data_IF_213325532489
#
_entry.id   IF_213325532489
#
_cell.length_a   1.000
_cell.length_b   1.000
_cell.length_c   1.000
_cell.angle_alpha   90.00
_cell.angle_beta   90.00
_cell.angle_gamma   90.00
#
_symmetry.space_group_name_H-M   'P 1'
#
loop_
_entity.id
_entity.type
_entity.pdbx_description
1 polymer ?
#
# COMPACT_ATOMS: atom_id res chain seq x y z
N UNK A 1 -19.02 -0.29 -19.05
CA UNK A 1 -18.05 -0.21 -19.93
C UNK A 1 -16.34 -0.23 -19.38
N UNK A 2 -15.90 1.04 -18.60
CA UNK A 2 -14.59 1.76 -18.48
C UNK A 2 -14.20 0.74 -17.39
N UNK A 3 -15.15 0.42 -16.35
CA UNK A 3 -14.71 0.02 -14.79
C UNK A 3 -14.47 -1.78 -15.52
N UNK A 4 -15.16 -1.91 -16.53
CA UNK A 4 -14.33 -3.87 -16.87
C UNK A 4 -13.18 -4.09 -17.70
N UNK A 5 -12.99 -2.73 -18.49
CA UNK A 5 -12.00 -2.95 -19.06
C UNK A 5 -10.74 -2.39 -17.55
N UNK A 6 -11.25 -1.98 -16.78
CA UNK A 6 -9.97 -1.75 -15.93
C UNK A 6 -9.56 -2.99 -14.61
N UNK A 7 -10.92 -3.73 -14.70
CA UNK A 7 -10.13 -4.63 -13.85
C UNK A 7 -10.60 -5.87 -14.56
N UNK A 8 -9.12 -6.89 -14.73
CA UNK A 8 -9.53 -7.90 -15.70
C UNK A 8 -10.43 -9.66 -14.72
N UNK A 9 -10.25 -8.96 -13.80
CA UNK A 9 -11.11 -10.12 -12.93
C UNK A 9 -12.90 -10.25 -13.54
N UNK A 10 -13.08 -9.36 -13.97
CA UNK A 10 -14.19 -9.41 -14.85
C UNK A 10 -14.76 -10.27 -15.77
N UNK A 11 -13.74 -10.23 -16.78
CA UNK A 11 -13.67 -10.71 -17.72
C UNK A 11 -12.80 -12.07 -18.31
N UNK A 12 -12.11 -12.48 -17.26
CA UNK A 12 -10.95 -13.47 -17.18
C UNK A 12 -10.89 -14.46 -15.84
N UNK A 13 -11.40 -13.99 -14.79
CA UNK A 13 -11.34 -14.54 -13.39
C UNK A 13 -12.31 -15.31 -13.16
N UNK A 14 -11.98 -16.69 -12.46
CA UNK A 14 -12.80 -17.49 -12.13
C UNK A 14 -13.47 -17.44 -11.04
N UNK A 15 -14.94 -17.66 -11.37
CA UNK A 15 -15.99 -17.81 -10.54
C UNK A 15 -16.66 -18.75 -9.64
N UNK A 16 -16.65 -17.94 -7.55
CA UNK A 16 -16.52 -18.90 -7.10
C UNK A 16 -18.07 -18.17 -6.36
N UNK A 17 -18.96 -18.74 -6.05
CA UNK A 17 -20.44 -18.42 -5.62
C UNK A 17 -20.01 -17.99 -3.69
N UNK A 18 -20.43 -16.98 -3.11
CA UNK A 18 -20.61 -16.97 -1.48
C UNK A 18 -21.37 -17.16 -1.02
N UNK A 19 -21.49 -18.00 -0.16
CA UNK A 19 -22.99 -18.54 0.70
C UNK A 19 -22.99 -16.77 1.82
N UNK A 20 -24.50 -17.53 1.28
CA UNK A 20 -25.23 -16.00 1.64
C UNK A 20 -26.94 -16.72 2.73
N UNK A 21 -26.86 -16.49 3.74
CA UNK A 21 -28.11 -16.92 4.51
C UNK A 21 -29.66 -16.49 4.35
N UNK A 22 -29.36 -15.39 3.50
CA UNK A 22 -30.46 -14.77 2.94
C UNK A 22 -30.79 -15.25 1.32
N UNK A 23 -31.61 -15.77 1.02
CA UNK A 23 -31.97 -16.10 -0.42
C UNK A 23 -32.89 -14.84 -1.45
N UNK A 24 -32.42 -13.67 -0.94
CA UNK A 24 -32.97 -12.97 -2.14
C UNK A 24 -31.48 -12.05 -2.28
N UNK A 25 -30.18 -12.25 -1.73
CA UNK A 25 -29.35 -12.06 -1.75
C UNK A 25 -28.33 -13.00 -2.49
N UNK A 26 -28.07 -12.41 -3.88
CA UNK A 26 -26.71 -13.47 -4.37
C UNK A 26 -24.76 -12.82 -4.39
N UNK A 27 -24.51 -13.53 -4.19
CA UNK A 27 -22.78 -12.98 -4.03
C UNK A 27 -22.22 -14.17 -5.10
N UNK A 28 -21.16 -13.35 -5.48
CA UNK A 28 -20.14 -14.32 -6.02
C UNK A 28 -18.62 -13.56 -6.21
N UNK A 29 -17.40 -14.07 -5.99
CA UNK A 29 -16.28 -13.66 -6.45
C UNK A 29 -15.88 -13.95 -7.66
N UNK A 30 -15.07 -12.97 -7.91
CA UNK A 30 -13.81 -13.46 -9.57
C UNK A 30 -12.53 -13.20 -8.99
N UNK A 31 -11.89 -14.21 -9.22
CA UNK A 31 -10.30 -14.07 -9.34
C UNK A 31 -9.54 -14.54 -10.46
N UNK A 32 -8.63 -12.96 -10.94
CA UNK A 32 -7.45 -13.14 -11.55
C UNK A 32 -6.37 -13.13 -11.43
N UNK A 33 -5.55 -13.97 -11.55
CA UNK A 33 -3.75 -13.48 -10.86
C UNK A 33 -4.49 -13.12 -9.28
N UNK A 34 -3.98 -12.42 -8.75
CA UNK A 34 -3.80 -11.16 -7.49
C UNK A 34 -5.05 -10.20 -7.51
N UNK A 35 -6.20 -10.37 -8.79
CA UNK A 35 -7.21 -9.67 -8.03
C UNK A 35 -8.55 -10.39 -7.55
N UNK A 36 -9.07 -10.32 -6.58
CA UNK A 36 -10.21 -10.66 -6.25
C UNK A 36 -11.38 -9.73 -6.19
N UNK A 37 -12.22 -9.68 -6.79
CA UNK A 37 -13.51 -8.79 -6.56
C UNK A 37 -14.84 -9.50 -5.97
N UNK A 38 -15.17 -9.25 -5.39
CA UNK A 38 -16.89 -9.34 -4.97
C UNK A 38 -18.14 -9.00 -5.31
N UNK A 39 -19.03 -9.46 -5.65
CA UNK A 39 -20.21 -8.63 -6.37
C UNK A 39 -21.30 -8.99 -5.21
N UNK A 40 -21.97 -8.43 -4.87
CA UNK A 40 -23.62 -8.60 -4.29
C UNK A 40 -24.56 -8.11 -4.87
N UNK A 41 -25.53 -9.43 -4.79
CA UNK A 41 -26.90 -8.09 -5.62
C UNK A 41 -28.05 -8.30 -4.48
N UNK A 42 -28.76 -7.35 -4.33
CA UNK A 42 -29.93 -7.80 -3.76
C UNK A 42 -31.28 -7.96 -5.02
N UNK A 43 -31.38 -9.25 -4.88
CA UNK A 43 -32.87 -9.02 -5.98
C UNK A 43 -34.00 -9.11 -5.11
N UNK A 44 -34.41 -8.25 -4.36
CA UNK A 44 -35.81 -8.08 -4.12
C UNK A 44 -36.25 -6.70 -4.32
N UNK A 45 -36.93 -6.03 -3.94
CA UNK A 45 -37.63 -4.79 -4.12
C UNK A 45 -37.79 -3.92 -2.42
N UNK A 46 -37.16 -4.68 -1.75
CA UNK A 46 -37.14 -4.30 -0.31
C UNK A 46 -35.41 -4.04 0.18
N UNK A 47 -35.19 -3.47 0.97
CA UNK A 47 -34.03 -3.27 1.17
C UNK A 47 -33.46 -5.04 2.33
N UNK A 48 -32.43 -5.39 2.31
CA UNK A 48 -32.21 -7.10 2.90
C UNK A 48 -31.04 -6.84 3.52
N UNK A 49 -30.62 -7.33 4.20
CA UNK A 49 -29.31 -7.36 5.23
C UNK A 49 -28.66 -9.19 5.05
N UNK A 50 -27.25 -9.05 4.24
CA UNK A 50 -26.64 -9.74 4.04
C UNK A 50 -25.41 -10.26 4.71
N UNK A 51 -25.33 -11.86 5.36
CA UNK A 51 -24.53 -12.49 6.35
C UNK A 51 -23.90 -12.98 4.99
N UNK A 52 -22.85 -12.58 4.62
CA UNK A 52 -21.54 -13.61 3.94
C UNK A 52 -20.51 -14.27 4.34
N UNK A 53 -20.38 -15.35 4.19
CA UNK A 53 -19.44 -16.21 4.66
C UNK A 53 -18.09 -15.88 3.40
N UNK A 54 -17.27 -15.31 4.19
CA UNK A 54 -15.89 -14.31 3.56
C UNK A 54 -14.89 -14.79 4.49
N UNK A 55 -15.03 -16.14 5.11
CA UNK A 55 -13.75 -16.18 6.48
C UNK A 55 -12.50 -16.51 5.40
N UNK A 56 -12.43 -17.23 4.50
CA UNK A 56 -11.35 -17.95 3.53
C UNK A 56 -10.63 -16.36 2.95
N UNK A 57 -11.41 -14.78 2.49
CA UNK A 57 -10.35 -13.84 3.27
C UNK A 57 -10.37 -13.34 4.07
N UNK A 58 -10.01 -13.45 5.13
CA UNK A 58 -9.42 -13.27 6.11
C UNK A 58 -8.30 -11.87 6.23
N UNK A 59 -8.35 -11.20 7.03
CA UNK A 59 -7.14 -9.98 6.80
C UNK A 59 -7.43 -8.96 5.81
N UNK A 60 -8.07 -9.05 4.68
CA UNK A 60 -8.59 -8.05 3.32
C UNK A 60 -9.58 -7.25 3.97
N UNK A 61 -9.72 -6.50 2.85
CA UNK A 61 -10.29 -5.34 3.14
C UNK A 61 -11.26 -5.06 1.79
N UNK A 62 -12.93 -5.04 1.79
CA UNK A 62 -13.56 -4.76 0.75
C UNK A 62 -13.05 -3.14 0.67
N UNK A 63 -12.77 -2.87 -0.44
CA UNK A 63 -13.04 -1.67 -1.25
C UNK A 63 -14.28 -1.47 -2.77
N UNK A 64 -15.07 -0.42 -2.20
CA UNK A 64 -15.87 -0.53 -3.18
C UNK A 64 -15.50 0.15 -4.60
N UNK A 65 -16.32 -0.57 -5.89
CA UNK A 65 -15.70 0.21 -7.05
C UNK A 65 -15.94 1.06 -6.66
N UNK A 66 -17.09 1.71 -7.23
CA UNK A 66 -17.26 3.12 -7.77
C UNK A 66 -17.07 3.89 -6.67
N UNK A 67 -17.23 4.26 -5.64
CA UNK A 67 -17.24 5.24 -4.51
C UNK A 67 -15.26 4.98 -4.15
N UNK A 68 -14.92 4.50 -3.98
CA UNK A 68 -13.89 4.02 -3.42
C UNK A 68 -13.27 3.64 -1.97
N UNK A 69 -14.83 3.74 -1.38
CA UNK A 69 -14.94 3.51 0.15
C UNK A 69 -14.62 2.29 0.50
N UNK A 70 -13.87 2.34 1.86
CA UNK A 70 -13.48 1.14 2.48
C UNK A 70 -14.50 0.94 3.48
N UNK A 71 -14.51 -0.78 3.29
CA UNK A 71 -15.63 -1.08 4.46
C UNK A 71 -14.64 -1.84 5.39
N UNK A 72 -15.10 -2.13 7.12
CA UNK A 72 -14.35 -3.34 8.13
C UNK A 72 -13.72 -4.24 7.17
N UNK A 73 -12.32 -4.41 8.08
CA UNK A 73 -11.76 -5.68 7.37
C UNK A 73 -12.39 -7.16 7.43
N UNK A 74 -12.25 -7.63 6.64
CA UNK A 74 -13.17 -9.36 6.86
C UNK A 74 -12.49 -10.10 7.89
N UNK A 75 -12.99 -10.78 8.84
CA UNK A 75 -12.65 -11.23 10.25
C UNK A 75 -12.66 -13.06 9.94
N UNK A 76 -11.60 -13.48 10.25
CA UNK A 76 -11.84 -15.30 9.82
C UNK A 76 -12.88 -15.97 10.96
N UNK A 77 -13.29 -15.02 11.72
CA UNK A 77 -14.05 -15.87 12.98
C UNK A 77 -16.01 -15.51 12.81
N UNK A 78 -15.95 -14.93 11.98
CA UNK A 78 -17.30 -14.28 11.98
C UNK A 78 -18.29 -14.20 10.38
N UNK A 79 -19.06 -14.19 9.90
CA UNK A 79 -19.91 -13.55 8.67
C UNK A 79 -19.47 -12.33 8.76
N UNK A 80 -19.46 -12.24 7.06
CA UNK A 80 -19.77 -10.91 6.68
C UNK A 80 -20.92 -9.42 6.83
N UNK A 81 -21.39 -8.99 7.11
CA UNK A 81 -22.42 -8.02 7.45
C UNK A 81 -22.24 -6.90 6.72
N UNK A 82 -23.53 -6.93 5.51
CA UNK A 82 -23.68 -6.09 4.47
C UNK A 82 -25.64 -5.51 4.79
N UNK A 83 -25.81 -4.08 4.40
CA UNK A 83 -26.66 -3.86 4.34
C UNK A 83 -26.74 -3.35 2.79
N UNK A 84 -28.13 -3.94 1.88
CA UNK A 84 -28.36 -3.25 0.25
C UNK A 84 -29.43 -2.73 0.26
N UNK A 85 -29.38 -2.02 -0.66
CA UNK A 85 -31.35 -0.93 -0.73
C UNK A 85 -31.87 -2.13 -1.67
N UNK A 86 -33.02 -1.69 -2.16
CA UNK A 86 -33.73 -2.30 -3.06
C UNK A 86 -33.19 -2.69 -4.06
N UNK A 87 -32.89 -4.13 -4.80
CA UNK A 87 -32.33 -4.11 -6.31
C UNK A 87 -30.90 -3.46 -6.23
N UNK A 88 -30.17 -3.12 -5.18
CA UNK A 88 -28.92 -2.78 -4.91
C UNK A 88 -27.75 -3.96 -5.72
N UNK A 89 -26.56 -3.42 -6.02
CA UNK A 89 -25.97 -4.21 -6.48
C UNK A 89 -24.57 -3.99 -6.05
N UNK A 90 -23.71 -4.08 -5.36
CA UNK A 90 -22.50 -3.29 -5.15
C UNK A 90 -21.26 -4.39 -5.62
N UNK A 91 -20.33 -3.92 -5.70
CA UNK A 91 -19.20 -4.56 -6.43
C UNK A 91 -18.03 -4.22 -5.46
N UNK A 92 -16.86 -5.05 -5.04
CA UNK A 92 -15.92 -4.48 -4.10
C UNK A 92 -14.74 -5.11 -4.82
N UNK A 93 -13.33 -4.73 -5.00
CA UNK A 93 -11.76 -4.95 -4.74
C UNK A 93 -11.89 -5.67 -3.42
N UNK A 94 -11.43 -6.60 -3.18
CA UNK A 94 -10.25 -7.29 -2.36
C UNK A 94 -8.95 -6.76 -2.11
N UNK A 95 -8.74 -6.31 -1.49
CA UNK A 95 -7.71 -5.63 -1.19
C UNK A 95 -7.05 -6.26 0.30
N UNK A 96 -5.82 -6.98 0.18
CA UNK A 96 -4.72 -7.12 1.18
C UNK A 96 -4.35 -6.03 2.05
N UNK A 97 -4.72 -6.14 3.21
CA UNK A 97 -4.03 -5.01 4.14
C UNK A 97 -2.42 -4.90 3.61
N UNK A 98 -2.53 -3.73 3.09
CA UNK A 98 -1.01 -2.94 3.08
C UNK A 98 -0.21 -3.66 4.73
N UNK A 99 0.69 -4.69 3.99
CA UNK A 99 1.30 -5.23 5.27
C UNK A 99 1.67 -4.23 6.54
N UNK A 100 0.88 -3.94 7.53
CA UNK A 100 1.09 -2.99 8.59
C UNK A 100 2.36 -4.25 8.70
N UNK A 101 3.39 -3.35 8.48
CA UNK A 101 4.78 -3.92 8.92
C UNK A 101 4.28 -3.52 10.50
N UNK A 102 4.98 -4.46 11.36
CA UNK A 102 4.85 -4.03 12.41
C UNK A 102 5.72 -3.02 12.94
N UNK A 103 5.09 -2.01 13.63
CA UNK A 103 6.18 -1.29 13.83
C UNK A 103 7.69 -1.79 14.56
N UNK A 104 8.89 -2.12 14.19
CA UNK A 104 9.68 -2.97 14.58
C UNK A 104 10.41 -3.40 13.28
N UNK A 105 10.23 -3.83 12.17
CA UNK A 105 11.32 -4.40 10.79
C UNK A 105 11.05 -3.12 10.27
N UNK A 106 12.13 -2.59 9.72
CA UNK A 106 12.40 -1.85 8.38
C UNK A 106 13.16 -2.88 7.34
N UNK A 107 12.44 -2.26 5.96
CA UNK A 107 12.73 -2.86 5.10
C UNK A 107 14.47 -2.67 4.92
N UNK A 108 15.19 -4.38 3.93
CA UNK A 108 16.17 -4.47 4.34
C UNK A 108 16.80 -3.87 2.57
N UNK A 109 18.06 -3.41 2.50
CA UNK A 109 18.58 -2.90 1.12
C UNK A 109 19.93 -3.50 1.23
N UNK A 110 20.66 -4.10 0.17
CA UNK A 110 22.14 -4.41 0.31
C UNK A 110 22.58 -3.74 -0.84
N UNK A 111 23.28 -3.17 -0.80
CA UNK A 111 24.12 -1.92 -2.08
C UNK A 111 25.58 -2.16 -1.44
N UNK A 112 26.02 -2.00 -3.07
CA UNK A 112 27.71 -2.17 -3.06
C UNK A 112 28.58 -0.37 -2.16
N UNK A 113 27.62 0.55 -2.59
CA UNK A 113 27.90 2.01 -2.44
C UNK A 113 26.72 2.92 -2.63
N UNK A 114 26.97 3.52 -1.55
CA UNK A 114 25.65 4.37 -1.43
C UNK A 114 25.26 5.09 -2.87
N UNK A 115 25.93 5.52 -3.50
CA UNK A 115 26.14 6.31 -5.39
C UNK A 115 24.82 5.04 -5.96
N UNK A 116 24.99 3.84 -5.35
CA UNK A 116 24.68 2.71 -6.66
C UNK A 116 23.17 2.62 -5.84
N UNK A 117 22.48 3.13 -4.54
CA UNK A 117 21.24 2.95 -4.46
C UNK A 117 20.29 3.62 -5.52
N UNK A 118 20.62 4.39 -6.39
CA UNK A 118 19.79 4.87 -7.34
C UNK A 118 19.84 4.12 -8.75
N UNK A 119 21.05 2.92 -8.70
CA UNK A 119 21.41 2.24 -9.36
C UNK A 119 20.09 1.03 -9.98
N UNK A 120 19.69 0.09 -10.80
CA UNK A 120 19.13 -0.63 -10.99
C UNK A 120 19.49 -1.91 -10.47
N UNK A 121 19.29 -3.12 -9.73
CA UNK A 121 17.62 -2.93 -9.37
C UNK A 121 17.54 -2.32 -7.40
N UNK A 122 18.29 -1.70 -7.66
CA UNK A 122 18.57 -1.26 -5.91
C UNK A 122 17.35 -0.14 -6.06
N UNK A 123 17.03 0.88 -6.99
CA UNK A 123 16.31 1.93 -7.20
C UNK A 123 14.84 1.00 -7.49
N UNK A 124 14.86 0.15 -7.93
CA UNK A 124 13.63 -0.60 -8.10
C UNK A 124 13.11 -0.84 -6.37
N UNK A 125 13.61 -1.70 -6.07
CA UNK A 125 13.28 -1.93 -4.40
C UNK A 125 12.90 -0.62 -3.34
N UNK A 126 13.81 0.63 -3.71
CA UNK A 126 13.17 1.70 -3.22
C UNK A 126 12.22 2.27 -3.82
N UNK A 127 11.83 2.04 -4.87
CA UNK A 127 10.22 2.91 -5.70
C UNK A 127 9.05 2.08 -5.08
N UNK A 128 9.21 0.59 -5.43
CA UNK A 128 8.55 0.06 -5.54
C UNK A 128 7.69 -0.51 -3.47
N UNK A 129 8.86 -0.61 -3.19
CA UNK A 129 8.34 -1.49 -1.58
C UNK A 129 8.94 -0.51 -0.50
N UNK A 130 10.36 0.39 -0.09
CA UNK A 130 10.61 1.20 0.86
C UNK A 130 10.03 2.29 0.94
N UNK A 131 9.82 3.05 -0.23
CA UNK A 131 9.66 4.66 -0.02
C UNK A 131 7.96 4.50 0.03
N UNK A 132 7.37 3.80 -0.36
CA UNK A 132 5.32 3.87 -0.35
C UNK A 132 5.50 3.16 0.92
N UNK A 133 6.06 2.56 1.53
CA UNK A 133 5.59 1.92 3.11
C UNK A 133 6.66 3.46 4.24
N UNK A 134 7.65 4.22 3.91
CA UNK A 134 7.80 4.65 4.12
C UNK A 134 6.73 6.41 4.52
N UNK A 135 6.57 6.52 3.45
CA UNK A 135 5.49 7.65 3.13
C UNK A 135 4.18 7.45 3.62
N UNK A 136 3.92 6.35 3.91
CA UNK A 136 2.09 5.84 4.45
C UNK A 136 2.10 5.99 5.72
N UNK A 137 3.46 6.03 6.77
CA UNK A 137 3.75 6.32 7.40
C UNK A 137 3.89 8.16 7.97
N UNK A 138 3.88 8.71 7.31
CA UNK A 138 4.64 10.03 7.20
C UNK A 138 3.25 11.29 7.20
N UNK A 139 3.32 12.35 8.36
CA UNK A 139 2.40 13.12 8.66
C UNK A 139 1.83 14.10 7.79
N UNK A 140 3.12 14.23 7.22
CA UNK A 140 3.17 15.55 5.97
C UNK A 140 2.72 14.32 4.34
N UNK A 141 3.04 13.57 4.30
CA UNK A 141 2.44 13.08 2.73
C UNK A 141 0.82 12.73 2.50
N UNK A 142 1.23 13.82 1.95
CA UNK A 142 -0.83 14.10 1.30
C UNK A 142 -1.81 12.98 0.70
N UNK A 143 -0.79 12.07 0.35
CA UNK A 143 -1.74 10.58 -0.15
C UNK A 143 -2.22 9.61 0.19
N UNK A 144 -2.52 9.52 1.55
CA UNK A 144 -2.95 8.93 2.64
C UNK A 144 -3.99 8.07 2.39
N UNK A 145 -4.79 8.96 1.92
CA UNK A 145 -6.50 8.89 1.95
C UNK A 145 -6.71 8.27 0.12
N UNK A 146 -5.38 8.23 -0.34
CA UNK A 146 -5.72 7.53 -1.82
C UNK A 146 -4.92 6.56 -2.24
N UNK A 147 -5.31 5.75 -3.21
CA UNK A 147 -4.42 4.74 -3.49
C UNK A 147 -3.38 4.71 -4.23
N UNK A 148 -2.11 4.31 -3.36
CA UNK A 148 -0.88 4.77 -4.52
C UNK A 148 -0.37 4.15 -5.71
N UNK A 149 -0.65 4.18 -7.27
CA UNK A 149 -0.48 3.32 -8.16
C UNK A 149 1.31 3.12 -8.44
N UNK A 150 1.85 4.13 -8.47
CA UNK A 150 3.26 4.42 -8.94
C UNK A 150 3.85 5.27 -8.28
N UNK A 151 4.75 5.14 -7.44
CA UNK A 151 6.08 6.08 -7.26
C UNK A 151 7.22 6.03 -8.01
N UNK A 152 7.71 7.09 -8.23
CA UNK A 152 9.31 7.03 -9.22
C UNK A 152 10.17 8.32 -8.72
N UNK A 153 11.09 7.72 -8.83
CA UNK A 153 12.08 9.00 -8.03
C UNK A 153 12.81 9.43 -9.72
N UNK A 154 12.10 10.82 -10.33
CA UNK A 154 12.39 11.41 -10.95
C UNK A 154 13.54 12.08 -10.95
N UNK A 155 13.91 12.46 -10.65
CA UNK A 155 15.09 13.79 -10.08
C UNK A 155 15.91 13.26 -8.42
N UNK A 156 16.96 13.62 -8.53
CA UNK A 156 17.87 13.48 -7.60
C UNK A 156 19.32 14.59 -7.58
N UNK A 157 19.69 14.99 -6.61
CA UNK A 157 21.21 15.99 -6.41
C UNK A 157 21.67 15.45 -4.71
N UNK A 158 22.65 15.26 -5.03
CA UNK A 158 23.73 15.19 -3.97
C UNK A 158 24.13 16.29 -3.35
N UNK A 159 24.66 16.30 -2.56
CA UNK A 159 24.98 17.70 -1.38
C UNK A 159 26.33 16.56 -0.53
N UNK A 160 27.31 17.68 0.04
CA UNK A 160 28.07 16.67 0.50
C UNK A 160 28.10 17.69 1.78
N UNK A 161 28.01 17.25 2.81
CA UNK A 161 28.22 17.89 4.34
C UNK A 161 29.45 16.91 4.83
N UNK A 162 28.97 17.84 6.05
CA UNK A 162 30.67 17.39 7.14
C UNK A 162 30.34 15.82 7.74
N UNK A 163 28.91 15.95 7.55
CA UNK A 163 28.18 14.40 8.76
C UNK A 163 28.37 12.83 7.26
N UNK A 164 28.79 13.71 6.16
CA UNK A 164 28.63 12.64 5.41
C UNK A 164 27.48 13.12 3.50
N UNK A 165 27.43 12.25 2.74
CA UNK A 165 27.00 12.37 1.66
C UNK A 165 25.18 12.47 1.70
N UNK A 166 24.52 13.43 1.94
CA UNK A 166 23.09 13.51 1.19
C UNK A 166 22.42 13.20 0.38
N UNK A 167 21.64 12.36 -0.30
CA UNK A 167 20.66 12.56 -1.48
C UNK A 167 19.58 13.39 -1.79
N UNK A 168 18.87 14.07 -2.39
CA UNK A 168 17.51 14.83 -2.19
C UNK A 168 17.03 14.06 -3.63
N UNK A 169 16.05 13.37 -2.75
CA UNK A 169 14.89 12.60 -3.96
C UNK A 169 13.88 13.11 -4.34
N UNK A 170 14.06 13.47 -5.87
CA UNK A 170 12.52 14.15 -6.03
C UNK A 170 11.90 13.10 -6.89
N UNK A 171 10.26 12.57 -6.04
CA UNK A 171 9.13 11.80 -6.13
C UNK A 171 8.27 11.66 -6.99
N UNK A 172 7.77 11.26 -7.64
CA UNK A 172 6.67 11.71 -8.66
C UNK A 172 5.85 10.50 -8.06
N UNK A 173 4.67 10.73 -7.10
CA UNK A 173 3.78 9.58 -6.45
C UNK A 173 2.72 9.77 -7.44
N UNK A 174 1.82 8.81 -8.34
CA UNK A 174 0.83 8.42 -9.67
C UNK A 174 -0.46 7.88 -8.48
N UNK A 175 -1.56 8.06 -8.44
CA UNK A 175 -2.24 7.53 -7.61
C UNK A 175 -3.70 6.94 -8.28
N UNK A 176 -4.03 5.97 -8.26
CA UNK A 176 -4.94 5.43 -9.21
C UNK A 176 -6.36 6.49 -9.50
N UNK A 177 -6.40 7.96 -8.80
CA UNK A 177 -7.59 8.64 -8.82
C UNK A 177 -6.76 10.55 -8.52
N UNK A 178 -6.97 11.14 -9.67
CA UNK A 178 -6.70 12.59 -9.01
C UNK A 178 -5.23 12.66 -10.21
N UNK A 179 -4.12 13.84 -10.17
CA UNK A 179 -3.35 14.20 -10.43
C UNK A 179 -2.24 13.22 -9.63
N UNK A 180 -1.17 13.34 -10.39
CA UNK A 180 0.30 13.04 -9.85
C UNK A 180 0.79 14.46 -8.90
N UNK A 181 1.30 13.85 -7.44
CA UNK A 181 2.23 14.85 -7.08
C UNK A 181 3.40 14.89 -6.45
N UNK A 182 4.24 15.49 -6.73
CA UNK A 182 5.76 15.80 -6.72
C UNK A 182 6.40 15.78 -5.00
N UNK A 183 6.90 15.08 -4.10
CA UNK A 183 7.62 15.06 -3.01
C UNK A 183 8.87 15.47 -3.17
N UNK A 184 9.46 15.97 -1.82
CA UNK A 184 11.19 15.87 -2.08
C UNK A 184 11.49 15.16 -0.78
N UNK A 185 12.48 14.27 -0.88
CA UNK A 185 12.72 13.71 0.47
C UNK A 185 14.86 13.89 0.77
N UNK A 186 15.10 14.48 1.74
CA UNK A 186 16.62 14.10 1.29
C UNK A 186 16.93 12.69 2.36
N UNK A 187 17.25 11.84 1.91
CA UNK A 187 17.88 10.86 2.28
C UNK A 187 19.24 10.80 2.60
N UNK A 188 20.13 10.38 3.89
CA UNK A 188 21.49 9.48 3.91
C UNK A 188 21.51 8.32 4.98
N UNK A 189 23.05 8.29 4.71
CA UNK A 189 23.36 6.92 5.39
C UNK A 189 23.70 7.24 7.01
N UNK A 190 23.55 6.39 8.06
CA UNK A 190 23.86 6.45 8.99
C UNK A 190 24.27 4.93 9.67
N UNK A 191 25.51 5.06 11.01
CA UNK A 191 25.80 3.79 11.42
C UNK A 191 26.05 4.43 12.23
N UNK A 192 26.67 3.17 13.39
CA UNK A 192 27.11 2.73 14.56
C UNK A 192 26.33 4.08 15.67
N UNK A 193 27.05 5.02 16.62
CA UNK A 193 26.21 5.74 17.96
C UNK A 193 25.85 6.70 17.05
N UNK A 194 25.73 7.30 16.00
CA UNK A 194 24.71 8.20 15.57
C UNK A 194 23.57 7.48 14.39
N UNK A 195 23.48 6.35 14.45
CA UNK A 195 22.34 5.48 14.08
C UNK A 195 21.54 5.73 15.33
N UNK A 196 22.32 4.70 16.10
CA UNK A 196 21.13 4.62 17.33
C UNK A 196 20.59 6.09 18.36
N UNK A 197 21.15 7.07 17.91
CA UNK A 197 20.69 8.23 18.42
C UNK A 197 19.64 8.82 17.80
N UNK A 198 19.80 8.70 16.31
CA UNK A 198 18.86 8.98 15.60
C UNK A 198 17.49 8.38 15.75
N UNK A 199 17.73 6.93 15.66
CA UNK A 199 16.51 5.58 16.02
C UNK A 199 16.03 6.12 17.21
N UNK A 200 16.83 6.53 18.03
CA UNK A 200 15.98 6.81 20.05
C UNK A 200 15.57 8.34 19.94
N UNK A 201 15.55 8.95 18.82
CA UNK A 201 15.34 10.23 19.53
C UNK A 201 14.20 10.54 18.07
N UNK A 202 14.33 10.23 16.93
CA UNK A 202 13.35 10.22 15.72
C UNK A 202 13.30 8.39 15.08
N UNK A 203 12.43 8.18 15.61
CA UNK A 203 12.73 6.56 15.06
C UNK A 203 11.49 6.92 13.95
N UNK A 204 11.08 7.59 13.71
CA UNK A 204 10.16 8.14 12.37
C UNK A 204 10.81 8.61 11.59
N UNK A 205 12.21 8.72 11.31
CA UNK A 205 13.03 9.28 10.16
C UNK A 205 13.93 7.85 9.72
N UNK A 206 13.58 6.79 10.51
CA UNK A 206 13.93 5.62 9.87
C UNK A 206 13.38 5.12 8.37
N UNK A 207 13.68 4.93 7.72
CA UNK A 207 13.51 4.66 6.41
C UNK A 207 13.65 3.41 5.68
N UNK A 208 15.11 2.06 6.20
CA UNK A 208 15.03 1.03 5.85
C UNK A 208 15.72 0.67 6.38
N UNK A 209 16.67 -0.72 6.91
CA UNK A 209 17.93 -1.18 7.34
C UNK A 209 18.75 -1.10 5.96
N UNK A 210 20.02 -0.44 5.72
CA UNK A 210 21.10 -0.77 3.96
C UNK A 210 22.11 -1.26 4.90
N UNK A 211 22.80 -2.05 4.26
CA UNK A 211 24.44 -2.73 3.69
C UNK A 211 24.81 -2.26 2.68
N UNK A 212 26.12 -1.55 3.33
CA UNK A 212 26.76 -0.72 2.06
C UNK A 212 27.69 -0.76 1.70
N UNK A 213 28.43 -1.91 1.02
CA UNK A 213 29.65 -2.92 1.03
C UNK A 213 29.61 -3.55 2.27
N UNK A 214 30.70 -3.31 3.11
CA UNK A 214 30.70 -4.09 4.25
C UNK A 214 30.41 -3.35 5.89
N UNK A 215 29.40 -2.03 5.47
CA UNK A 215 29.00 -0.97 6.37
C UNK A 215 27.88 -1.38 6.86
N UNK A 216 26.91 -2.23 7.98
CA UNK A 216 25.66 -2.12 8.19
C UNK A 216 24.99 -0.97 8.91
N UNK A 217 23.75 -0.48 8.78
CA UNK A 217 23.27 1.02 9.15
C UNK A 217 21.91 1.43 9.01
N UNK A 218 21.63 2.40 8.75
CA UNK A 218 19.97 2.71 8.07
C UNK A 218 20.17 3.75 7.14
N UNK A 219 19.37 3.81 5.65
CA UNK A 219 18.32 5.17 5.59
C UNK A 219 17.42 6.01 6.67
N UNK A 220 18.17 6.75 6.38
CA UNK A 220 17.34 8.16 7.54
C UNK A 220 16.84 9.17 6.72
N UNK A 221 15.74 9.50 7.11
CA UNK A 221 15.47 11.04 6.12
C UNK A 221 16.01 12.28 7.00
N UNK A 222 17.08 13.00 6.27
CA UNK A 222 18.30 13.67 6.65
C UNK A 222 17.71 15.12 7.03
N UNK A 223 16.41 15.36 6.71
CA UNK A 223 15.82 16.51 7.97
C UNK A 223 15.97 16.34 9.76
N UNK A 224 15.93 15.28 10.16
CA UNK A 224 16.32 14.56 11.56
C UNK A 224 18.09 14.92 11.81
N UNK A 225 18.69 14.61 10.57
CA UNK A 225 19.95 14.86 10.52
C UNK A 225 20.78 16.18 11.25
N UNK A 226 21.49 16.25 12.08
CA UNK A 226 22.38 17.55 12.47
C UNK A 226 23.49 17.71 11.42
#
# INVERSE_FOLDING_TARGET
IAKRKQYKAFARGDIKFISCKNSKVFAFTRTYEEQTMLVVANLSRYAQPAMLELEEFGGQTLVEVFSKNKFPMIREDQSYFLSLGAHDCQWFLLENKPQEVQPGELPELVIKDFDSLLHRPNCAQLENIILPQYLAGRRWFGGKSRVLETLKVVRHGKIHTSAGDVLILFMEVNYQSGLPELYQLPVAFTKNQEAVRIRENFPQAMIARIKVGTDEGYLYDAIYGR
#
